data_IF_722450965318
#
_entry.id   IF_722450965318
#
_cell.length_a   1.000
_cell.length_b   1.000
_cell.length_c   1.000
_cell.angle_alpha   90.00
_cell.angle_beta   90.00
_cell.angle_gamma   90.00
#
_symmetry.space_group_name_H-M   'P 1'
#
loop_
_entity.id
_entity.type
_entity.pdbx_description
1 polymer ?
#
# COMPACT_ATOMS: atom_id res chain seq x y z
N UNK A 1 -5.35 16.51 -6.00
CA UNK A 1 -6.40 16.32 -5.16
C UNK A 1 -5.66 15.65 -3.75
N UNK A 2 -5.82 16.24 -2.73
CA UNK A 2 -5.17 15.54 -1.47
C UNK A 2 -5.86 14.96 -0.74
N UNK A 3 -5.50 14.17 -0.04
CA UNK A 3 -6.48 13.15 0.93
C UNK A 3 -7.58 14.19 1.60
N UNK A 4 -7.55 15.07 2.15
CA UNK A 4 -8.52 16.28 2.79
C UNK A 4 -10.11 16.47 1.77
N UNK A 5 -9.48 16.65 0.78
CA UNK A 5 -10.43 16.57 -0.60
C UNK A 5 -11.27 15.33 -1.17
N UNK A 6 -10.61 14.57 -1.00
CA UNK A 6 -11.35 12.71 -1.26
C UNK A 6 -11.92 12.65 0.39
N UNK A 7 -11.58 12.59 1.56
CA UNK A 7 -12.90 12.85 2.64
C UNK A 7 -13.89 13.65 2.28
N UNK A 8 -14.24 15.10 1.50
CA UNK A 8 -14.93 15.94 1.72
C UNK A 8 -15.97 15.36 0.93
N UNK A 9 -15.44 14.62 -0.09
CA UNK A 9 -16.43 14.41 -1.65
C UNK A 9 -16.86 12.82 -0.82
N UNK A 10 -16.41 11.83 -0.02
CA UNK A 10 -17.24 10.73 0.13
C UNK A 10 -18.02 11.21 1.23
N UNK A 11 -17.31 12.05 1.58
CA UNK A 11 -18.48 12.44 3.10
C UNK A 11 -19.74 12.83 2.02
N UNK A 12 -19.64 13.90 1.08
CA UNK A 12 -20.85 14.19 0.26
C UNK A 12 -21.63 12.91 -0.47
N UNK A 13 -21.49 12.48 -0.52
CA UNK A 13 -21.60 11.23 -1.64
C UNK A 13 -22.80 10.45 -0.77
N UNK A 14 -23.01 10.31 0.52
CA UNK A 14 -23.65 9.54 1.32
C UNK A 14 -24.38 10.36 1.78
N UNK A 15 -25.95 10.25 1.62
CA UNK A 15 -26.98 10.94 1.92
C UNK A 15 -27.82 10.08 3.33
N UNK A 16 -27.91 10.22 4.08
CA UNK A 16 -28.64 9.27 5.01
C UNK A 16 -30.24 10.35 5.70
N UNK A 17 -31.11 9.73 5.71
CA UNK A 17 -32.31 10.56 6.57
C UNK A 17 -32.20 10.18 7.73
N UNK A 18 -32.76 10.89 8.70
CA UNK A 18 -32.72 10.53 10.58
C UNK A 18 -32.13 11.55 11.19
N UNK A 19 -32.01 10.63 12.43
CA UNK A 19 -31.18 11.78 13.68
C UNK A 19 -29.64 11.87 13.32
N UNK A 20 -29.31 13.05 13.87
CA UNK A 20 -28.10 13.63 13.62
C UNK A 20 -26.70 12.14 14.12
N UNK A 21 -27.23 12.01 15.30
CA UNK A 21 -26.43 10.64 15.52
C UNK A 21 -26.58 9.75 14.46
N UNK A 22 -27.30 8.88 14.15
CA UNK A 22 -27.43 7.96 13.07
C UNK A 22 -26.97 8.15 11.96
N UNK A 23 -27.34 9.59 11.03
CA UNK A 23 -26.61 10.08 9.87
C UNK A 23 -25.01 10.10 10.38
N UNK A 24 -24.46 10.70 11.28
CA UNK A 24 -22.92 10.53 11.72
C UNK A 24 -22.48 8.96 11.52
N UNK A 25 -22.98 7.95 12.87
CA UNK A 25 -22.39 7.15 12.81
C UNK A 25 -22.72 6.26 10.93
N UNK A 26 -23.37 6.41 10.03
CA UNK A 26 -23.91 5.45 8.93
C UNK A 26 -22.79 6.64 7.94
N UNK A 27 -22.72 7.60 8.14
CA UNK A 27 -21.31 8.26 6.94
C UNK A 27 -19.67 8.07 7.48
N UNK A 28 -19.50 7.72 8.72
CA UNK A 28 -18.11 7.30 9.14
C UNK A 28 -18.19 5.36 9.42
N UNK A 29 -19.23 4.78 8.98
CA UNK A 29 -18.65 3.46 8.43
C UNK A 29 -18.91 3.16 6.94
N UNK A 30 -19.36 4.19 6.23
CA UNK A 30 -19.49 4.52 4.59
C UNK A 30 -17.77 4.98 4.60
N UNK A 31 -17.29 5.99 5.31
CA UNK A 31 -15.69 6.19 5.22
C UNK A 31 -15.08 5.06 5.21
N UNK A 32 -14.75 4.55 6.07
CA UNK A 32 -14.55 3.82 6.71
C UNK A 32 -13.76 2.52 5.51
N UNK A 33 -15.30 2.12 4.51
CA UNK A 33 -15.01 1.39 3.56
C UNK A 33 -14.38 1.67 2.78
N UNK A 34 -14.34 3.12 2.09
CA UNK A 34 -14.07 3.70 1.24
C UNK A 34 -12.54 3.89 1.43
N UNK A 35 -12.05 4.10 2.74
CA UNK A 35 -10.26 4.16 3.22
C UNK A 35 -10.02 2.97 2.96
N UNK A 36 -10.81 1.80 3.70
CA UNK A 36 -10.02 0.38 3.46
C UNK A 36 -9.35 0.46 1.73
N UNK A 37 -10.62 0.48 0.81
CA UNK A 37 -10.32 0.28 -0.58
C UNK A 37 -9.57 1.52 -0.90
N UNK A 38 -9.54 2.19 -0.65
CA UNK A 38 -8.05 3.39 -1.20
C UNK A 38 -7.11 3.23 -0.90
N UNK A 39 -6.70 2.97 0.39
CA UNK A 39 -5.73 2.26 1.32
C UNK A 39 -5.32 1.25 0.00
N UNK A 40 -5.48 -0.04 -0.41
CA UNK A 40 -5.59 -1.28 -0.83
C UNK A 40 -5.59 -0.49 -2.23
N UNK A 41 -5.99 0.14 -2.56
CA UNK A 41 -5.16 1.17 -4.07
C UNK A 41 -3.87 1.54 -4.47
N UNK A 42 -3.91 2.51 -3.10
CA UNK A 42 -2.89 3.54 -3.22
C UNK A 42 -1.81 2.59 -2.51
N UNK A 43 -1.60 1.82 -1.31
CA UNK A 43 -0.69 1.17 -0.73
C UNK A 43 -0.76 -0.23 -1.10
N UNK A 44 -1.56 -0.87 -2.35
CA UNK A 44 -1.40 -2.36 -2.31
C UNK A 44 -1.60 -3.33 -1.06
N UNK A 45 -1.36 -4.44 -1.25
CA UNK A 45 -0.81 -4.94 -0.29
C UNK A 45 0.99 -4.94 -0.07
N UNK A 46 1.38 -4.51 0.39
CA UNK A 46 2.28 -4.04 0.84
C UNK A 46 3.57 -5.44 1.19
N UNK A 47 2.76 -6.23 1.45
CA UNK A 47 3.70 -7.25 2.46
C UNK A 47 3.64 -8.18 0.91
N UNK A 48 2.84 -8.48 0.41
CA UNK A 48 2.48 -9.28 -0.92
C UNK A 48 3.82 -8.45 -2.37
N UNK A 49 3.27 -7.14 -2.31
CA UNK A 49 4.39 -7.00 -2.90
C UNK A 49 6.30 -6.56 -2.53
N UNK A 50 6.41 -6.71 -1.51
CA UNK A 50 7.71 -6.81 -0.63
C UNK A 50 8.16 -8.12 -0.84
N UNK A 51 7.03 -9.56 -0.79
CA UNK A 51 7.25 -10.64 -0.66
C UNK A 51 8.03 -11.18 -2.20
N UNK A 52 7.31 -10.65 -2.96
CA UNK A 52 7.35 -10.87 -4.70
C UNK A 52 8.53 -10.16 -5.03
N UNK A 53 9.02 -9.24 -4.24
CA UNK A 53 10.22 -8.24 -4.83
C UNK A 53 11.30 -9.37 -4.10
N UNK A 54 11.73 -9.77 -3.00
CA UNK A 54 12.24 -10.74 -2.35
C UNK A 54 12.35 -11.97 -2.95
N UNK A 55 11.22 -12.67 -3.14
CA UNK A 55 11.37 -13.43 -4.12
C UNK A 55 12.55 -13.61 -5.25
N UNK A 56 11.75 -12.78 -5.98
CA UNK A 56 12.59 -12.15 -7.42
C UNK A 56 14.05 -11.89 -7.12
N UNK A 57 14.19 -11.02 -6.25
CA UNK A 57 15.72 -10.69 -5.80
C UNK A 57 16.80 -12.23 -5.49
N UNK A 58 15.78 -12.73 -4.67
CA UNK A 58 16.56 -14.55 -4.28
C UNK A 58 16.96 -15.40 -5.83
N UNK A 59 16.06 -14.88 -6.70
CA UNK A 59 16.33 -15.90 -7.94
C UNK A 59 17.11 -15.13 -8.67
N UNK A 60 17.82 -14.25 -8.31
CA UNK A 60 18.74 -13.61 -9.62
C UNK A 60 20.05 -13.83 -8.51
N UNK A 61 20.01 -13.46 -7.52
CA UNK A 61 21.09 -14.47 -6.43
C UNK A 61 21.63 -15.60 -6.53
N UNK A 62 20.60 -16.82 -7.08
CA UNK A 62 21.03 -17.62 -6.97
C UNK A 62 21.36 -17.81 -8.48
N UNK A 63 20.67 -17.25 -9.29
CA UNK A 63 21.30 -17.83 -10.76
C UNK A 63 23.24 -16.82 -10.76
N UNK A 64 23.00 -15.97 -10.48
CA UNK A 64 24.34 -15.33 -10.24
C UNK A 64 25.50 -16.62 -9.49
N UNK A 65 25.27 -17.02 -8.72
CA UNK A 65 25.98 -18.37 -7.81
C UNK A 65 26.13 -19.44 -8.68
N UNK A 66 25.23 -19.84 -9.56
CA UNK A 66 25.58 -20.84 -10.83
C UNK A 66 25.66 -20.24 -12.08
N UNK A 67 25.73 -19.33 -12.45
CA UNK A 67 26.04 -19.01 -13.97
C UNK A 67 26.39 -17.45 -14.31
N UNK A 68 26.14 -16.58 -13.19
CA UNK A 68 26.45 -15.33 -13.63
C UNK A 68 25.25 -14.66 -14.14
N UNK A 69 24.89 -13.77 -14.22
CA UNK A 69 23.81 -12.56 -14.68
C UNK A 69 24.21 -11.82 -15.54
N UNK A 70 23.53 -11.59 -16.23
CA UNK A 70 23.68 -10.56 -17.53
C UNK A 70 23.45 -9.26 -17.63
N UNK A 71 23.90 -8.40 -18.29
CA UNK A 71 23.51 -6.97 -17.73
C UNK A 71 21.92 -6.58 -17.75
N UNK A 72 21.21 -7.40 -18.31
CA UNK A 72 20.00 -6.79 -18.08
C UNK A 72 19.20 -7.50 -17.06
N UNK A 73 19.94 -8.71 -16.77
CA UNK A 73 18.98 -8.79 -14.89
C UNK A 73 20.23 -8.13 -14.03
N UNK A 74 21.33 -7.55 -14.11
CA UNK A 74 21.85 -6.82 -13.15
C UNK A 74 21.19 -5.15 -13.46
N UNK A 75 20.58 -5.02 -14.53
CA UNK A 75 19.49 -3.55 -14.23
C UNK A 75 18.63 -4.04 -13.34
N UNK A 76 17.80 -5.37 -14.09
CA UNK A 76 16.82 -5.73 -13.17
C UNK A 76 16.80 -6.06 -11.87
N UNK A 77 17.67 -6.38 -11.20
CA UNK A 77 18.20 -6.15 -9.65
C UNK A 77 18.23 -5.16 -9.01
N UNK A 78 18.87 -4.00 -9.51
CA UNK A 78 19.30 -2.62 -9.23
C UNK A 78 17.75 -2.45 -9.02
N UNK A 79 16.79 -2.23 -10.04
CA UNK A 79 15.47 -1.69 -10.16
C UNK A 79 14.70 -2.26 -9.03
N UNK A 80 14.65 -3.83 -9.07
CA UNK A 80 13.76 -4.70 -7.73
C UNK A 80 14.06 -3.57 -6.70
N UNK A 81 15.82 -3.88 -6.19
CA UNK A 81 15.99 -3.67 -4.63
C UNK A 81 15.67 -2.29 -4.32
N UNK A 82 15.72 -1.52 -5.38
CA UNK A 82 15.25 0.08 -5.05
C UNK A 82 13.98 0.14 -4.78
N UNK A 83 13.20 -0.49 -5.82
CA UNK A 83 11.63 -0.57 -5.23
C UNK A 83 11.01 -1.36 -3.80
N UNK A 84 12.02 -2.40 -3.41
CA UNK A 84 12.05 -3.49 -2.65
C UNK A 84 12.12 -2.50 -1.06
N UNK A 85 13.45 -1.15 -0.98
CA UNK A 85 13.87 0.02 -0.10
C UNK A 85 12.41 0.69 -0.07
N UNK A 86 11.57 0.74 -1.45
CA UNK A 86 10.50 2.19 -1.05
C UNK A 86 9.36 1.33 -0.41
N UNK A 87 9.18 0.11 -0.46
CA UNK A 87 8.22 -1.07 -0.32
C UNK A 87 8.31 -0.81 1.38
N UNK A 88 9.69 -1.32 2.09
CA UNK A 88 10.12 -2.06 3.60
C UNK A 88 9.89 -0.21 3.78
N UNK A 89 10.12 1.11 3.16
CA UNK A 89 9.97 2.38 4.03
C UNK A 89 8.86 1.91 4.75
N UNK A 90 7.66 1.91 3.41
CA UNK A 90 6.13 2.22 3.66
C UNK A 90 5.32 0.97 4.58
N UNK A 91 6.37 0.11 4.54
CA UNK A 91 6.04 -0.89 5.98
C UNK A 91 6.27 -0.58 7.05
N UNK A 92 7.54 -0.07 7.29
CA UNK A 92 7.78 0.37 8.37
C UNK A 92 7.01 1.66 8.96
N UNK A 93 6.69 2.54 8.16
CA UNK A 93 5.54 3.57 8.27
C UNK A 93 3.90 2.97 9.12
N UNK A 94 3.30 1.93 8.06
CA UNK A 94 2.70 1.11 8.42
C UNK A 94 2.51 0.61 9.89
N UNK A 95 3.90 -0.03 10.10
CA UNK A 95 3.88 -0.45 11.73
C UNK A 95 4.34 0.50 12.50
N UNK A 96 5.03 1.81 12.19
CA UNK A 96 4.78 2.57 13.42
C UNK A 96 3.23 3.43 13.61
N UNK A 97 2.49 3.31 12.57
CA UNK A 97 1.42 3.58 12.89
C UNK A 97 0.62 3.10 13.82
N UNK A 98 0.96 1.52 13.18
CA UNK A 98 -0.17 0.84 14.07
C UNK A 98 0.34 0.38 15.48
N UNK A 99 1.29 0.76 15.66
CA UNK A 99 2.20 0.59 17.19
C UNK A 99 1.92 1.72 17.72
N UNK A 100 1.45 3.10 17.43
CA UNK A 100 0.54 4.05 18.45
C UNK A 100 -1.15 4.14 18.50
N UNK A 101 -1.74 3.04 17.93
CA UNK A 101 -2.93 3.20 17.97
C UNK A 101 -3.25 2.10 19.33
#
# INVERSE_FOLDING_TARGET
EGFSELISQWWGELQVPGYASFVVARKLKYLKEKLKVWNREIFGDVKVKNRKLLEFINSLDLKEESSGLSNEEIEQRSIAKAEWAKVSFMEEISWRQKSRA
#
